data_IF_304760482972
#
_entry.id   IF_304760482972
#
_cell.length_a   1.000
_cell.length_b   1.000
_cell.length_c   1.000
_cell.angle_alpha   90.00
_cell.angle_beta   90.00
_cell.angle_gamma   90.00
#
_symmetry.space_group_name_H-M   'P 1'
#
loop_
_entity.id
_entity.type
_entity.pdbx_description
1 polymer ?
#
# COMPACT_ATOMS: atom_id res chain seq x y z
N UNK A 1 -25.19 -30.48 12.55
CA UNK A 1 -24.50 -29.51 13.37
C UNK A 1 -23.02 -29.61 11.80
N UNK A 2 -22.23 -29.95 12.13
CA UNK A 2 -20.83 -29.92 11.68
C UNK A 2 -21.17 -29.68 10.26
N UNK A 3 -21.48 -30.23 9.45
CA UNK A 3 -21.81 -29.89 7.89
C UNK A 3 -22.42 -28.52 7.31
N UNK A 4 -23.61 -27.94 8.55
CA UNK A 4 -23.35 -27.14 7.78
C UNK A 4 -22.92 -25.55 8.39
N UNK A 5 -22.17 -25.56 9.73
CA UNK A 5 -20.91 -24.95 9.70
C UNK A 5 -19.56 -24.58 9.00
N UNK A 6 -19.03 -25.88 8.41
CA UNK A 6 -18.49 -26.11 7.32
C UNK A 6 -18.76 -25.36 5.78
N UNK A 7 -20.20 -25.79 5.07
CA UNK A 7 -20.47 -24.74 3.99
C UNK A 7 -20.48 -23.20 4.30
N UNK A 8 -20.36 -22.73 5.75
CA UNK A 8 -20.66 -21.28 6.21
C UNK A 8 -19.49 -20.66 6.13
N UNK A 9 -18.04 -21.45 6.40
CA UNK A 9 -16.99 -20.52 6.33
C UNK A 9 -15.69 -21.60 5.50
N UNK A 10 -16.32 -22.46 4.61
CA UNK A 10 -15.13 -22.99 3.91
C UNK A 10 -15.82 -23.28 2.25
N UNK A 11 -15.45 -22.71 1.46
CA UNK A 11 -15.77 -22.50 0.56
C UNK A 11 -15.56 -23.09 -0.61
N UNK A 12 -16.13 -24.08 -2.04
CA UNK A 12 -15.80 -24.86 -2.58
C UNK A 12 -14.59 -24.25 -3.75
N UNK A 13 -14.06 -25.45 -4.47
CA UNK A 13 -13.16 -25.06 -5.29
C UNK A 13 -13.06 -23.86 -6.02
N UNK A 14 -13.84 -23.06 -6.73
CA UNK A 14 -14.26 -22.35 -7.89
C UNK A 14 -14.65 -21.17 -6.85
N UNK A 15 -14.87 -21.29 -5.85
CA UNK A 15 -14.59 -19.69 -4.75
C UNK A 15 -13.05 -19.64 -4.65
N UNK A 16 -12.19 -20.62 -4.04
CA UNK A 16 -10.91 -20.01 -3.85
C UNK A 16 -10.19 -19.65 -5.17
N UNK A 17 -10.48 -20.43 -6.24
CA UNK A 17 -10.20 -20.04 -7.93
C UNK A 17 -10.25 -18.46 -7.91
N UNK A 18 -12.12 -18.14 -7.27
CA UNK A 18 -12.09 -16.97 -8.32
C UNK A 18 -10.86 -15.35 -7.30
N UNK A 19 -11.11 -16.13 -5.90
CA UNK A 19 -10.31 -15.58 -4.72
C UNK A 19 -9.28 -15.13 -5.09
N UNK A 20 -8.18 -16.33 -5.82
CA UNK A 20 -6.92 -16.46 -5.38
C UNK A 20 -6.58 -16.02 -7.04
N UNK A 21 -7.80 -15.61 -8.23
CA UNK A 21 -7.34 -14.66 -9.40
C UNK A 21 -7.65 -13.40 -8.80
N UNK A 22 -7.98 -12.88 -8.07
CA UNK A 22 -7.74 -11.37 -7.53
C UNK A 22 -6.51 -11.01 -6.98
N UNK A 23 -6.30 -12.15 -5.68
CA UNK A 23 -5.38 -12.10 -4.85
C UNK A 23 -3.90 -12.12 -5.23
N UNK A 24 -3.55 -13.35 -6.10
CA UNK A 24 -2.51 -13.76 -6.02
C UNK A 24 -1.97 -12.88 -6.92
N UNK A 25 -2.58 -12.02 -8.38
CA UNK A 25 -1.75 -11.13 -8.89
C UNK A 25 -1.49 -9.94 -8.58
N UNK A 26 -2.19 -9.11 -7.58
CA UNK A 26 -1.81 -8.41 -6.67
C UNK A 26 -0.70 -9.07 -6.03
N UNK A 27 -0.64 -9.82 -5.15
CA UNK A 27 0.30 -10.28 -4.25
C UNK A 27 1.80 -10.30 -5.12
N UNK A 28 1.87 -10.95 -6.10
CA UNK A 28 3.21 -10.72 -6.83
C UNK A 28 3.45 -9.27 -7.14
N UNK A 29 2.49 -8.25 -7.89
CA UNK A 29 2.96 -7.25 -8.17
C UNK A 29 3.58 -6.26 -6.84
N UNK A 30 2.74 -6.65 -5.54
CA UNK A 30 3.75 -6.06 -4.71
C UNK A 30 4.58 -6.49 -3.96
N UNK A 31 4.73 -7.87 -4.22
CA UNK A 31 6.02 -8.48 -3.60
C UNK A 31 7.33 -8.47 -4.25
N UNK A 32 7.43 -7.73 -5.62
CA UNK A 32 8.26 -7.50 -7.12
C UNK A 32 8.51 -6.07 -6.43
N UNK A 33 7.56 -5.37 -6.77
CA UNK A 33 7.73 -4.04 -5.80
C UNK A 33 8.74 -3.76 -4.96
N UNK A 34 8.19 -4.46 -3.51
CA UNK A 34 9.26 -4.25 -2.78
C UNK A 34 10.63 -4.88 -2.54
N UNK A 35 10.51 -6.03 -3.40
CA UNK A 35 12.09 -6.66 -3.66
C UNK A 35 12.72 -5.77 -4.42
N UNK A 36 12.07 -5.32 -5.63
CA UNK A 36 12.91 -3.87 -6.27
C UNK A 36 13.04 -2.79 -5.69
N UNK A 37 12.40 -2.12 -4.57
CA UNK A 37 12.68 -1.15 -3.61
C UNK A 37 14.17 -1.73 -3.61
N UNK A 38 14.38 -2.50 -2.38
CA UNK A 38 14.91 -3.28 -1.80
C UNK A 38 16.47 -3.01 -2.59
N UNK A 39 16.30 -3.33 -4.05
CA UNK A 39 17.35 -3.41 -5.06
C UNK A 39 18.02 -2.16 -5.28
N UNK A 40 16.79 -1.45 -5.33
CA UNK A 40 17.30 0.38 -6.23
C UNK A 40 17.73 0.60 -4.35
N UNK A 41 18.08 0.69 -3.39
CA UNK A 41 18.60 1.26 -2.60
C UNK A 41 19.66 0.24 -2.44
N UNK A 42 20.12 -0.31 -2.48
CA UNK A 42 21.24 -1.55 -2.51
C UNK A 42 22.34 -0.83 -3.54
N UNK A 43 21.31 -0.82 -4.78
CA UNK A 43 22.36 -0.25 -6.14
C UNK A 43 22.84 1.51 -6.13
N UNK A 44 22.02 2.32 -5.44
CA UNK A 44 22.22 3.61 -4.77
C UNK A 44 23.38 3.52 -3.94
N UNK A 45 23.61 2.92 -2.55
CA UNK A 45 24.16 3.08 -1.68
C UNK A 45 25.09 2.25 -2.16
N UNK A 46 25.97 1.68 -3.12
CA UNK A 46 27.24 1.33 -3.57
C UNK A 46 27.99 2.77 -4.40
N UNK A 47 27.11 3.96 -4.57
CA UNK A 47 27.45 5.01 -5.44
C UNK A 47 28.33 6.28 -4.54
N UNK A 48 27.36 6.33 -3.34
CA UNK A 48 28.13 6.78 -2.25
C UNK A 48 27.06 7.18 -1.06
N UNK A 49 27.50 7.86 0.01
CA UNK A 49 26.86 8.22 1.33
C UNK A 49 25.91 9.51 0.98
N UNK A 50 26.59 10.61 0.25
CA UNK A 50 25.89 11.64 0.00
C UNK A 50 24.43 11.67 -0.98
N UNK A 51 24.77 10.76 -1.85
CA UNK A 51 23.76 10.01 -2.59
C UNK A 51 22.90 9.43 -2.32
N UNK A 52 22.95 8.24 -1.64
CA UNK A 52 22.10 7.44 -0.67
C UNK A 52 21.02 8.52 0.36
N UNK A 53 22.03 9.44 1.27
CA UNK A 53 21.23 9.94 1.96
C UNK A 53 20.21 10.53 1.25
N UNK A 54 20.62 11.73 -0.41
CA UNK A 54 19.58 12.46 -0.92
C UNK A 54 18.50 12.00 -1.23
N UNK A 55 18.95 10.64 -1.99
CA UNK A 55 17.75 9.62 -2.70
C UNK A 55 16.65 9.28 -1.48
N UNK A 56 17.52 8.57 -0.43
CA UNK A 56 16.03 8.36 0.57
C UNK A 56 15.25 9.95 1.32
N UNK A 57 16.16 10.63 1.38
CA UNK A 57 14.93 11.63 1.94
C UNK A 57 13.89 12.24 0.83
N UNK A 58 14.49 12.19 -0.20
CA UNK A 58 13.59 12.48 -1.53
C UNK A 58 12.60 11.08 -2.13
N UNK A 59 12.81 10.19 -1.42
CA UNK A 59 11.66 9.08 -1.69
C UNK A 59 10.88 9.12 0.00
N UNK A 60 11.01 9.85 0.48
CA UNK A 60 9.90 10.04 1.58
C UNK A 60 9.54 10.80 1.85
N UNK A 61 9.60 11.94 0.80
CA UNK A 61 8.95 13.36 0.79
C UNK A 61 8.20 12.32 -0.78
N UNK A 62 8.62 12.28 -1.75
CA UNK A 62 7.88 11.19 -2.94
C UNK A 62 6.69 10.39 -2.10
N UNK A 63 6.88 9.21 -1.38
CA UNK A 63 5.83 8.48 -0.30
C UNK A 63 4.90 9.48 0.29
N UNK A 64 4.55 10.40 0.34
CA UNK A 64 3.61 11.54 1.24
C UNK A 64 2.77 11.49 -0.11
N UNK A 65 3.38 12.04 -1.51
CA UNK A 65 2.70 12.45 -2.41
C UNK A 65 1.96 11.07 -3.14
N UNK A 66 2.53 9.79 -2.81
CA UNK A 66 2.05 8.29 -3.28
C UNK A 66 1.07 8.67 -2.41
N UNK A 67 1.23 8.34 -1.28
CA UNK A 67 -0.25 7.83 -0.22
C UNK A 67 -1.37 8.72 -0.78
N UNK A 68 -1.27 10.29 -1.04
CA UNK A 68 -2.36 11.09 -1.78
C UNK A 68 -2.97 10.49 -3.00
N UNK A 69 -2.11 10.39 -3.72
CA UNK A 69 -2.38 9.66 -5.22
C UNK A 69 -3.82 8.05 -4.56
N UNK A 70 -2.80 7.30 -3.52
CA UNK A 70 -3.36 5.85 -3.55
C UNK A 70 -4.73 6.24 -2.38
N UNK A 71 -4.72 7.31 -1.81
CA UNK A 71 -6.41 7.72 -0.97
C UNK A 71 -7.41 7.94 -2.14
N UNK A 72 -6.92 8.91 -3.06
CA UNK A 72 -7.88 9.21 -4.15
C UNK A 72 -8.51 8.43 -5.06
N UNK A 73 -7.57 7.41 -5.39
CA UNK A 73 -8.12 6.23 -5.99
C UNK A 73 -8.79 5.11 -5.42
N UNK A 74 -8.20 5.38 -4.33
CA UNK A 74 -8.83 4.04 -3.57
C UNK A 74 -10.26 4.18 -2.82
N UNK A 75 -10.90 5.63 -2.36
CA UNK A 75 -12.44 5.86 -2.17
C UNK A 75 -12.62 5.68 -3.46
N UNK A 76 -12.61 5.98 -5.00
CA UNK A 76 -13.19 6.39 -5.67
C UNK A 76 -13.02 4.96 -6.23
N UNK A 77 -12.44 3.81 -6.21
CA UNK A 77 -12.39 2.40 -6.56
C UNK A 77 -13.84 2.15 -5.68
N UNK A 78 -13.82 2.27 -4.49
CA UNK A 78 -14.89 1.54 -4.05
C UNK A 78 -16.62 2.00 -4.88
N UNK A 79 -16.75 3.06 -5.61
CA UNK A 79 -17.53 3.26 -6.12
C UNK A 79 -17.39 1.89 -7.77
N UNK A 80 -16.35 2.26 -8.01
CA UNK A 80 -16.01 1.44 -9.43
C UNK A 80 -16.24 0.19 -9.25
N UNK A 81 -15.75 -0.56 -8.31
CA UNK A 81 -16.27 -1.98 -7.82
C UNK A 81 -17.50 -2.23 -8.01
N UNK A 82 -18.53 -0.85 -7.22
CA UNK A 82 -20.11 -1.10 -6.62
C UNK A 82 -20.67 -0.93 -8.29
N UNK A 83 -20.36 0.00 -9.16
CA UNK A 83 -20.95 0.70 -10.44
C UNK A 83 -20.82 -0.83 -11.30
N UNK A 84 -19.72 -0.99 -11.60
CA UNK A 84 -18.97 -2.82 -11.98
C UNK A 84 -20.02 -3.79 -11.62
N UNK A 85 -20.30 -3.92 -10.57
CA UNK A 85 -21.07 -5.21 -9.96
C UNK A 85 -22.92 -5.20 -10.60
N UNK A 86 -22.97 -3.70 -10.48
CA UNK A 86 -24.19 -3.43 -10.76
C UNK A 86 -24.35 -3.30 -12.70
N UNK A 87 -23.61 -3.61 -13.17
CA UNK A 87 -23.46 -3.66 -14.81
C UNK A 87 -23.56 -2.21 -15.22
N UNK A 88 -23.41 -1.18 -14.40
CA UNK A 88 -23.43 -0.01 -15.12
C UNK A 88 -21.85 0.94 -15.26
N UNK A 89 -21.78 0.39 -16.67
CA UNK A 89 -20.27 0.95 -17.56
C UNK A 89 -20.20 2.63 -17.26
N UNK A 90 -21.53 3.56 -17.43
CA UNK A 90 -21.40 4.83 -17.17
C UNK A 90 -20.79 5.07 -16.22
N UNK A 91 -21.72 4.67 -14.69
CA UNK A 91 -21.33 4.60 -13.62
C UNK A 91 -19.33 4.43 -13.16
N UNK A 92 -19.06 3.52 -14.01
CA UNK A 92 -17.48 2.91 -13.88
C UNK A 92 -16.69 4.03 -14.78
N UNK A 93 -17.34 4.60 -15.82
CA UNK A 93 -16.41 5.60 -16.68
C UNK A 93 -16.55 6.98 -15.86
N UNK A 94 -17.41 7.47 -15.19
CA UNK A 94 -17.81 8.97 -14.37
C UNK A 94 -16.62 8.63 -13.07
N UNK A 95 -16.21 6.90 -12.37
CA UNK A 95 -15.82 6.77 -11.14
C UNK A 95 -14.49 7.43 -12.08
N UNK A 96 -13.93 6.86 -12.93
CA UNK A 96 -12.74 6.91 -13.40
C UNK A 96 -12.12 8.21 -14.36
N UNK A 97 -12.79 8.83 -14.80
CA UNK A 97 -13.02 10.57 -14.99
C UNK A 97 -12.60 11.15 -13.60
N UNK A 98 -13.30 10.91 -12.55
CA UNK A 98 -12.87 11.25 -11.17
C UNK A 98 -11.53 11.38 -10.72
N UNK A 99 -11.12 10.06 -11.25
CA UNK A 99 -9.65 9.55 -10.72
C UNK A 99 -8.84 10.13 -11.33
N UNK A 100 -8.90 10.26 -12.85
CA UNK A 100 -8.01 11.20 -13.36
C UNK A 100 -8.11 12.84 -13.18
N UNK A 101 -9.32 13.23 -12.81
CA UNK A 101 -9.05 14.58 -12.32
C UNK A 101 -8.61 15.07 -11.55
N UNK A 102 -8.87 14.31 -10.76
CA UNK A 102 -8.69 14.65 -8.76
C UNK A 102 -7.00 14.37 -8.58
N UNK A 103 -6.64 13.17 -9.30
CA UNK A 103 -5.17 12.17 -9.30
C UNK A 103 -4.44 13.92 -10.19
N UNK A 104 -4.64 14.43 -11.24
CA UNK A 104 -4.27 15.10 -12.01
C UNK A 104 -4.00 16.43 -11.46
N UNK A 105 -4.84 16.83 -11.06
CA UNK A 105 -4.69 17.70 -9.97
C UNK A 105 -3.85 17.60 -9.02
N UNK A 106 -3.71 16.53 -7.92
CA UNK A 106 -2.96 16.45 -6.67
C UNK A 106 -1.17 16.25 -7.74
N UNK A 107 -0.91 15.67 -8.42
CA UNK A 107 -0.11 15.51 -9.47
C UNK A 107 0.30 17.34 -9.80
N UNK A 108 -0.39 17.77 -10.09
CA UNK A 108 -0.01 19.42 -10.67
C UNK A 108 0.81 20.13 -9.09
N UNK A 109 -0.41 19.89 -7.91
CA UNK A 109 -0.79 20.51 -6.56
C UNK A 109 1.17 20.09 -6.08
N UNK A 110 1.34 18.79 -6.11
CA UNK A 110 2.34 18.11 -5.39
C UNK A 110 3.92 18.22 -6.23
N UNK A 111 3.77 18.17 -7.59
CA UNK A 111 4.57 19.05 -8.39
C UNK A 111 4.81 20.99 -8.10
N UNK A 112 4.06 21.37 -8.38
CA UNK A 112 4.26 22.70 -7.85
C UNK A 112 4.71 22.49 -6.17
N UNK A 113 4.05 21.91 -5.04
CA UNK A 113 4.57 22.17 -4.23
C UNK A 113 6.79 21.82 -3.69
N UNK A 114 6.53 20.86 -4.75
CA UNK A 114 8.47 20.08 -4.87
C UNK A 114 9.20 20.97 -5.31
N UNK A 115 8.55 21.74 -6.78
CA UNK A 115 9.56 22.86 -6.89
C UNK A 115 9.76 24.24 -6.43
N UNK A 116 8.46 24.62 -5.56
CA UNK A 116 8.75 26.19 -4.83
C UNK A 116 9.35 25.77 -3.94
N UNK A 117 9.23 24.65 -3.22
CA UNK A 117 9.47 24.64 -1.37
C UNK A 117 10.40 23.06 -1.47
N UNK A 118 10.71 22.47 -2.67
CA UNK A 118 11.70 21.09 -2.24
C UNK A 118 12.96 21.21 -1.59
N UNK A 119 13.36 22.04 -1.94
CA UNK A 119 14.75 22.34 -1.30
C UNK A 119 14.48 22.88 0.25
N UNK A 120 13.68 23.53 0.38
CA UNK A 120 13.23 23.65 2.36
C UNK A 120 12.41 22.67 2.50
N UNK A 121 12.22 21.78 2.18
CA UNK A 121 11.40 20.44 2.41
C UNK A 121 13.04 19.45 2.44
N UNK A 122 14.08 19.42 1.79
CA UNK A 122 15.47 18.46 1.83
C UNK A 122 15.78 18.94 2.99
N UNK A 123 15.99 20.66 3.09
CA UNK A 123 16.77 20.88 4.08
C UNK A 123 16.59 20.47 5.44
N UNK A 124 14.66 20.35 5.39
CA UNK A 124 14.51 20.01 6.88
C UNK A 124 14.39 18.64 7.70
N UNK A 125 14.91 17.61 7.00
CA UNK A 125 15.71 16.49 7.14
C UNK A 125 17.41 16.54 6.81
N UNK A 126 17.72 17.55 6.09
CA UNK A 126 19.72 17.74 6.68
C UNK A 126 19.94 18.17 8.20
N UNK A 127 18.68 19.04 8.92
CA UNK A 127 18.98 19.94 9.60
C UNK A 127 20.17 18.92 11.43
N UNK A 128 21.31 18.11 11.31
CA UNK A 128 21.40 17.29 12.28
C UNK A 128 22.72 17.23 12.67
N UNK A 129 23.41 16.20 11.63
CA UNK A 129 24.50 15.70 11.86
C UNK A 129 24.96 15.46 9.92
N UNK A 130 25.92 16.59 10.24
CA UNK A 130 26.87 16.42 8.71
C UNK A 130 27.92 17.63 8.87
N UNK A 131 28.89 17.87 7.61
CA UNK A 131 29.77 18.85 7.89
C UNK A 131 29.23 19.82 6.40
N UNK A 132 29.36 21.26 6.96
CA UNK A 132 28.87 21.86 5.70
C UNK A 132 28.45 21.39 3.93
N UNK A 133 29.98 20.46 3.33
CA UNK A 133 30.33 20.07 2.38
C UNK A 133 29.29 18.79 2.22
N UNK A 134 29.15 17.82 3.24
CA UNK A 134 28.42 16.83 3.26
C UNK A 134 27.41 17.20 2.76
N UNK A 135 26.29 17.92 3.78
CA UNK A 135 25.05 18.39 3.46
C UNK A 135 24.81 19.31 2.28
N UNK A 136 25.83 19.90 1.63
CA UNK A 136 25.56 20.99 0.18
C UNK A 136 26.08 20.02 -0.56
N UNK A 137 26.50 18.92 -0.59
CA UNK A 137 26.92 17.61 -1.42
C UNK A 137 25.63 16.98 -1.81
N UNK A 138 25.20 16.19 -0.58
CA UNK A 138 23.70 15.57 -0.36
C UNK A 138 22.72 16.71 -1.17
N UNK A 139 22.58 18.25 -0.59
CA UNK A 139 21.39 18.65 -1.09
C UNK A 139 21.06 18.92 -2.50
N UNK A 140 22.25 18.99 -3.06
CA UNK A 140 22.47 19.04 -4.55
C UNK A 140 22.01 18.02 -4.95
N UNK A 141 22.77 16.85 -4.72
CA UNK A 141 22.18 15.43 -5.47
C UNK A 141 20.55 14.70 -4.98
N UNK A 142 20.04 15.48 -3.80
CA UNK A 142 18.55 15.20 -3.64
C UNK A 142 17.59 16.22 -4.95
N UNK A 143 18.08 17.87 -5.08
CA UNK A 143 17.29 18.64 -6.13
C UNK A 143 17.45 17.79 -7.14
N UNK A 144 18.85 17.50 -7.89
CA UNK A 144 18.48 16.89 -8.96
C UNK A 144 17.85 15.98 -9.37
N UNK A 145 17.68 14.58 -8.22
CA UNK A 145 16.97 13.39 -8.22
C UNK A 145 15.16 14.18 -8.18
N UNK A 146 15.06 14.26 -7.32
CA UNK A 146 13.86 15.39 -7.27
C UNK A 146 13.23 15.43 -8.70
N UNK A 147 14.10 16.68 -9.16
CA UNK A 147 13.44 17.27 -10.65
C UNK A 147 13.40 16.28 -11.58
N UNK A 148 13.94 15.20 -12.02
CA UNK A 148 13.81 13.69 -12.69
C UNK A 148 12.44 13.30 -11.77
N UNK A 149 12.47 13.13 -11.17
CA UNK A 149 11.13 12.50 -10.31
C UNK A 149 9.94 13.00 -10.57
N UNK A 150 9.75 14.50 -10.48
CA UNK A 150 8.87 15.02 -11.47
C UNK A 150 8.57 15.10 -12.31
N UNK A 151 8.78 14.49 -13.68
CA UNK A 151 8.44 14.14 -14.60
C UNK A 151 8.08 13.06 -14.72
N UNK A 152 8.74 11.88 -13.87
CA UNK A 152 7.81 10.06 -13.40
C UNK A 152 6.51 10.42 -12.55
N UNK A 153 5.83 11.72 -12.07
CA UNK A 153 4.74 12.07 -11.54
C UNK A 153 3.50 11.80 -12.34
N UNK A 154 3.42 12.46 -13.80
CA UNK A 154 2.33 11.79 -14.41
C UNK A 154 2.61 10.38 -15.08
N UNK A 155 3.32 9.49 -15.52
CA UNK A 155 2.77 8.43 -15.84
C UNK A 155 3.11 7.40 -14.85
N UNK A 156 2.70 7.51 -13.39
CA UNK A 156 2.65 7.46 -12.33
C UNK A 156 1.15 7.29 -12.25
N UNK A 157 0.66 8.35 -11.85
CA UNK A 157 -0.33 8.80 -11.45
C UNK A 157 -1.54 7.99 -12.53
N UNK A 158 -1.41 8.02 -13.67
CA UNK A 158 -1.53 7.42 -15.20
C UNK A 158 -1.62 6.14 -14.75
N UNK A 159 -0.84 5.35 -14.61
CA UNK A 159 -0.80 3.96 -14.65
C UNK A 159 -1.77 3.43 -12.87
N UNK A 160 -1.89 4.30 -11.71
CA UNK A 160 -2.69 3.98 -10.71
C UNK A 160 -4.22 3.98 -11.01
N UNK A 161 -4.45 5.04 -12.01
CA UNK A 161 -5.81 5.26 -12.28
C UNK A 161 -6.06 4.57 -12.77
N UNK A 162 -5.65 3.77 -13.87
CA UNK A 162 -6.22 2.61 -14.69
C UNK A 162 -5.84 1.26 -14.04
N UNK A 163 -4.65 0.97 -13.21
CA UNK A 163 -4.57 -0.40 -12.66
C UNK A 163 -5.55 -0.35 -11.32
N UNK A 164 -6.17 0.75 -11.14
CA UNK A 164 -6.67 0.38 -9.71
C UNK A 164 -8.34 0.48 -10.45
N UNK A 165 -8.71 0.67 -11.53
CA UNK A 165 -10.17 0.48 -12.05
C UNK A 165 -9.62 -0.63 -13.09
N UNK A 166 -8.44 -0.92 -13.37
CA UNK A 166 -8.48 -2.65 -13.74
C UNK A 166 -9.03 -3.82 -13.01
N UNK A 167 -8.54 -3.47 -11.59
CA UNK A 167 -8.26 -4.61 -10.70
C UNK A 167 -9.76 -4.40 -10.02
N UNK A 168 -10.52 -3.09 -10.14
CA UNK A 168 -12.15 -3.00 -9.58
C UNK A 168 -12.63 -3.49 -10.17
N UNK A 169 -12.53 -3.80 -11.88
CA UNK A 169 -13.38 -4.50 -12.61
C UNK A 169 -12.69 -5.65 -13.35
N UNK A 170 -12.15 -6.63 -12.55
CA UNK A 170 -11.67 -7.68 -12.43
C UNK A 170 -10.34 -8.21 -13.51
N UNK A 171 -9.90 -7.21 -13.86
CA UNK A 171 -8.64 -7.25 -14.49
C UNK A 171 -7.57 -7.27 -13.68
N UNK A 172 -7.26 -7.72 -12.71
CA UNK A 172 -5.64 -8.18 -12.02
C UNK A 172 -4.85 -8.67 -12.28
N UNK A 173 -4.50 -9.03 -13.64
CA UNK A 173 -3.69 -9.98 -14.48
C UNK A 173 -2.83 -8.48 -15.04
N UNK A 174 -3.42 -7.69 -15.66
CA UNK A 174 -3.08 -6.37 -16.70
C UNK A 174 -2.02 -5.94 -15.66
N UNK A 175 -2.47 -4.88 -14.48
CA UNK A 175 -1.81 -4.45 -13.83
C UNK A 175 -0.27 -4.85 -13.17
N UNK A 176 -0.60 -5.97 -12.87
CA UNK A 176 0.64 -7.36 -12.40
C UNK A 176 1.80 -6.85 -13.36
N UNK A 177 1.05 -7.56 -14.60
CA UNK A 177 2.38 -7.72 -15.96
C UNK A 177 3.20 -6.57 -16.07
N UNK A 178 1.97 -5.17 -16.00
CA UNK A 178 2.71 -4.03 -16.27
C UNK A 178 3.70 -3.84 -15.18
N UNK A 179 3.60 -3.76 -14.18
CA UNK A 179 4.49 -4.08 -12.93
C UNK A 179 5.77 -4.54 -12.80
N UNK A 180 5.53 -6.13 -13.30
CA UNK A 180 6.94 -6.74 -13.51
C UNK A 180 7.29 -6.23 -14.91
N UNK A 181 6.93 -6.21 -16.05
CA UNK A 181 7.93 -5.27 -17.06
C UNK A 181 8.01 -4.16 -16.63
N UNK A 182 7.71 -3.44 -15.62
CA UNK A 182 8.13 -1.91 -14.95
C UNK A 182 9.48 -2.26 -14.52
N UNK A 183 9.28 -3.30 -13.34
CA UNK A 183 10.56 -3.45 -12.39
C UNK A 183 11.59 -3.92 -13.19
N UNK A 184 11.33 -5.19 -14.86
CA UNK A 184 12.19 -5.36 -15.38
C UNK A 184 13.46 -4.27 -16.07
N UNK A 185 12.43 -3.67 -16.54
CA UNK A 185 12.84 -2.11 -17.34
C UNK A 185 14.02 -1.09 -16.56
N UNK A 186 13.18 -1.37 -14.85
CA UNK A 186 14.24 -0.22 -14.24
C UNK A 186 15.26 -1.03 -13.96
N UNK A 187 15.39 -2.30 -12.94
CA UNK A 187 16.74 -3.09 -12.85
C UNK A 187 17.54 -2.76 -13.94
N UNK A 188 17.09 -2.96 -14.96
CA UNK A 188 18.24 -2.99 -16.47
C UNK A 188 18.79 -1.84 -16.60
N UNK A 189 17.72 -0.49 -16.72
CA UNK A 189 18.11 0.93 -16.85
C UNK A 189 19.10 1.45 -15.52
N UNK A 190 18.70 0.75 -14.28
CA UNK A 190 19.68 0.82 -12.98
C UNK A 190 20.67 0.36 -13.09
N UNK A 191 20.94 -0.63 -13.76
CA UNK A 191 22.91 -1.00 -14.06
C UNK A 191 22.88 -0.23 -14.97
N UNK A 192 22.90 -0.34 -16.34
CA UNK A 192 22.82 0.55 -16.83
C UNK A 192 23.57 1.93 -16.73
N UNK A 193 22.91 2.88 -15.52
CA UNK A 193 23.07 4.56 -15.79
C UNK A 193 23.68 5.03 -14.62
N UNK A 194 23.68 3.88 -13.45
CA UNK A 194 24.01 3.97 -12.23
C UNK A 194 25.45 3.85 -12.07
N UNK A 195 26.11 2.34 -12.91
CA UNK A 195 27.62 2.29 -12.83
C UNK A 195 28.36 2.36 -14.14
N UNK A 196 27.52 2.73 -15.56
CA UNK A 196 27.84 3.18 -16.86
C UNK A 196 28.37 2.18 -17.71
N UNK A 197 27.88 0.76 -17.51
CA UNK A 197 28.05 -0.76 -18.05
C UNK A 197 27.71 -0.25 -19.71
N UNK A 198 28.37 -1.43 -20.38
CA UNK A 198 27.57 -0.71 -21.80
C UNK A 198 28.02 0.41 -22.78
N UNK A 199 28.72 1.54 -22.06
CA UNK A 199 29.25 2.42 -22.83
C UNK A 199 28.22 3.59 -22.27
N UNK A 200 27.36 3.30 -21.49
CA UNK A 200 26.34 4.56 -21.02
C UNK A 200 27.27 5.55 -19.50
N UNK A 201 27.10 6.45 -19.82
CA UNK A 201 27.76 7.52 -18.92
C UNK A 201 27.02 7.37 -17.25
N UNK A 202 27.86 6.87 -16.12
CA UNK A 202 27.92 6.87 -14.65
C UNK A 202 27.56 7.97 -14.37
N UNK A 203 25.72 7.96 -14.27
CA UNK A 203 25.22 9.05 -13.85
C UNK A 203 24.87 9.15 -12.46
N UNK A 204 24.86 7.99 -11.49
CA UNK A 204 24.71 7.36 -10.16
C UNK A 204 23.29 6.99 -9.61
N UNK A 205 23.15 8.84 -8.58
CA UNK A 205 21.82 8.78 -8.17
C UNK A 205 20.49 8.87 -9.32
N UNK A 206 21.37 10.27 -10.00
CA UNK A 206 20.49 10.80 -11.24
C UNK A 206 20.48 9.68 -12.54
N UNK A 207 21.15 8.38 -12.21
CA UNK A 207 20.66 7.43 -13.29
C UNK A 207 19.65 6.64 -12.37
N UNK A 208 19.55 6.58 -11.61
CA UNK A 208 18.48 5.77 -10.83
C UNK A 208 17.35 6.54 -10.64
N UNK A 209 17.42 7.69 -10.84
CA UNK A 209 16.09 8.27 -11.35
C UNK A 209 15.41 8.54 -12.84
N UNK A 210 16.09 8.56 -13.89
CA UNK A 210 16.26 8.57 -14.87
C UNK A 210 15.78 7.04 -14.76
N UNK A 211 15.73 5.66 -14.47
CA UNK A 211 15.65 4.41 -14.95
C UNK A 211 13.85 4.24 -14.13
N UNK A 212 14.20 4.59 -12.61
CA UNK A 212 12.02 4.75 -12.72
C UNK A 212 11.57 5.68 -13.08
N UNK A 213 11.83 6.89 -13.86
CA UNK A 213 10.99 7.24 -14.24
C UNK A 213 10.47 6.92 -15.82
N UNK A 214 11.83 6.21 -16.57
CA UNK A 214 11.17 5.11 -17.73
C UNK A 214 10.55 4.24 -17.68
N UNK A 215 10.63 3.33 -16.22
CA UNK A 215 10.10 2.41 -16.02
C UNK A 215 8.51 2.81 -15.77
N UNK A 216 8.04 3.48 -14.97
CA UNK A 216 7.00 4.33 -15.00
C UNK A 216 5.99 4.50 -16.28
N UNK A 217 6.63 5.11 -17.19
CA UNK A 217 6.59 5.48 -18.50
C UNK A 217 5.68 4.45 -19.15
N UNK A 218 6.98 3.01 -19.06
CA UNK A 218 6.44 1.79 -19.60
C UNK A 218 5.17 1.10 -18.67
N UNK A 219 5.06 1.05 -17.14
CA UNK A 219 4.57 0.56 -16.61
C UNK A 219 2.67 1.25 -17.29
N UNK A 220 2.39 3.02 -17.45
CA UNK A 220 1.35 3.64 -18.03
C UNK A 220 1.33 2.87 -19.46
N UNK A 221 2.09 3.14 -19.76
CA UNK A 221 2.06 2.71 -21.56
C UNK A 221 1.29 1.27 -21.58
N UNK A 222 2.19 0.26 -20.89
CA UNK A 222 1.23 -1.09 -21.06
C UNK A 222 0.18 -1.63 -20.67
N UNK A 223 -0.35 -0.51 -19.39
CA UNK A 223 -1.60 -0.88 -18.76
C UNK A 223 -2.86 -0.04 -19.71
N UNK A 224 -2.15 1.07 -19.88
CA UNK A 224 -3.51 2.43 -21.40
C UNK A 224 -3.15 1.55 -22.63
N UNK A 225 -1.84 0.64 -22.81
CA UNK A 225 -2.35 0.04 -24.40
C UNK A 225 -3.34 -1.15 -24.56
N UNK A 226 -2.55 -1.91 -23.27
CA UNK A 226 -3.45 -2.88 -23.08
C UNK A 226 -5.00 -2.49 -23.15
N UNK A 227 -5.56 -1.70 -22.29
CA UNK A 227 -6.97 -1.27 -22.33
C UNK A 227 -7.24 -0.65 -23.01
N UNK A 228 -7.15 0.50 -24.22
CA UNK A 228 -7.59 0.85 -25.29
C UNK A 228 -7.68 -0.40 -26.56
N UNK A 229 -6.69 -1.38 -26.94
CA UNK A 229 -6.88 -2.38 -27.59
C UNK A 229 -7.77 -3.73 -27.25
N UNK A 230 -8.17 -3.38 -25.76
CA UNK A 230 -9.29 -4.15 -25.63
C UNK A 230 -10.44 -3.89 -25.04
N UNK A 231 -11.35 -3.20 -26.21
CA UNK A 231 -12.72 -2.21 -25.74
C UNK A 231 -13.33 -3.17 -25.39
N UNK A 232 -13.75 -4.52 -25.86
CA UNK A 232 -14.56 -5.45 -25.14
C UNK A 232 -14.66 -5.91 -23.69
N UNK A 233 -13.19 -5.70 -22.82
CA UNK A 233 -13.09 -6.33 -21.95
C UNK A 233 -13.56 -4.63 -20.93
N UNK A 234 -12.91 -4.11 -21.41
CA UNK A 234 -13.20 -2.77 -20.89
C UNK A 234 -13.89 -1.27 -21.32
N UNK A 235 -15.14 -2.27 -21.66
CA UNK A 235 -15.86 -0.95 -22.26
C UNK A 235 -16.53 0.11 -21.40
N UNK A 236 -16.02 0.72 -20.55
CA UNK A 236 -16.09 1.81 -19.50
C UNK A 236 -15.24 2.54 -20.53
N UNK A 237 -14.20 2.74 -21.04
CA UNK A 237 -13.13 3.47 -21.63
C UNK A 237 -13.98 3.89 -23.09
N UNK A 238 -14.65 3.69 -23.53
CA UNK A 238 -15.05 4.19 -24.98
C UNK A 238 -15.72 4.93 -24.64
N UNK A 239 -15.29 6.21 -25.36
CA UNK A 239 -15.78 7.73 -24.92
C UNK A 239 -15.38 8.24 -23.99
N UNK A 240 -14.19 7.68 -23.24
CA UNK A 240 -13.46 8.20 -21.62
C UNK A 240 -13.56 10.35 -21.97
N UNK A 241 -12.87 9.78 -22.70
CA UNK A 241 -11.85 11.76 -23.08
C UNK A 241 -12.97 12.09 -24.20
N UNK A 242 -14.06 12.00 -24.51
CA UNK A 242 -14.89 13.17 -25.14
C UNK A 242 -15.85 13.92 -24.09
N UNK A 243 -15.54 14.03 -23.14
CA UNK A 243 -15.99 14.54 -21.82
C UNK A 243 -15.62 14.40 -20.52
N UNK A 244 -15.37 15.43 -19.63
CA UNK A 244 -14.70 15.35 -18.57
C UNK A 244 -16.08 16.18 -17.42
N UNK A 245 -16.91 15.60 -17.93
CA UNK A 245 -18.30 16.07 -17.13
C UNK A 245 -18.24 15.01 -16.37
N UNK A 246 -18.56 15.84 -14.87
CA UNK A 246 -19.02 14.47 -13.66
C UNK A 246 -20.55 14.84 -12.91
N UNK A 247 -21.36 14.30 -12.92
CA UNK A 247 -22.37 14.61 -11.97
C UNK A 247 -21.60 14.83 -10.32
N UNK A 248 -22.14 16.41 -10.04
CA UNK A 248 -21.70 17.24 -9.12
C UNK A 248 -22.04 16.24 -7.90
N UNK A 249 -22.96 15.86 -7.91
CA UNK A 249 -23.37 15.00 -6.28
C UNK A 249 -22.95 13.11 -6.52
N UNK A 250 -22.22 12.98 -7.89
CA UNK A 250 -21.41 12.01 -7.58
C UNK A 250 -20.05 12.07 -7.30
N UNK A 251 -19.47 13.39 -7.30
CA UNK A 251 -18.24 13.75 -7.30
C UNK A 251 -18.49 14.35 -6.03
N UNK A 252 -19.05 14.90 -5.64
CA UNK A 252 -19.33 15.19 -3.63
C UNK A 252 -19.52 13.71 -3.30
N UNK A 253 -19.81 12.69 -3.49
CA UNK A 253 -20.36 11.55 -2.64
C UNK A 253 -19.03 10.96 -2.81
N UNK A 254 -18.25 10.31 -4.02
CA UNK A 254 -16.66 10.19 -4.14
C UNK A 254 -15.48 10.79 -3.39
N UNK A 255 -15.88 11.96 -2.91
CA UNK A 255 -14.76 12.50 -2.37
C UNK A 255 -14.95 13.00 -0.86
N UNK A 256 -16.20 12.80 -0.25
CA UNK A 256 -16.88 12.69 1.21
C UNK A 256 -16.48 11.23 1.29
N UNK A 257 -16.28 9.49 0.28
CA UNK A 257 -15.49 8.71 1.29
C UNK A 257 -13.92 8.90 0.51
N UNK A 258 -13.60 9.63 0.08
CA UNK A 258 -12.15 9.71 -0.55
C UNK A 258 -11.27 10.26 0.72
N UNK A 259 -11.83 11.17 1.54
CA UNK A 259 -11.13 12.22 2.28
C UNK A 259 -10.84 11.17 3.50
N UNK A 260 -11.62 10.58 3.96
CA UNK A 260 -11.90 10.19 5.19
C UNK A 260 -10.51 8.51 5.25
N UNK A 261 -10.55 8.42 4.20
CA UNK A 261 -9.14 6.95 3.35
C UNK A 261 -8.22 7.61 3.59
N UNK A 262 -7.68 9.12 2.91
CA UNK A 262 -6.70 9.90 2.67
C UNK A 262 -6.08 10.07 3.95
N UNK A 263 -6.85 10.70 4.91
CA UNK A 263 -6.80 10.95 6.10
C UNK A 263 -5.79 9.73 6.85
N UNK A 264 -7.00 8.80 6.60
CA UNK A 264 -6.27 7.01 7.36
C UNK A 264 -4.94 6.95 6.55
N UNK A 265 -4.87 6.59 5.80
CA UNK A 265 -3.17 6.60 5.05
C UNK A 265 -2.21 7.33 5.84
N UNK A 266 -2.36 8.72 5.71
CA UNK A 266 -1.51 9.98 6.93
C UNK A 266 -1.28 9.70 7.78
N UNK A 267 -2.19 9.28 8.79
CA UNK A 267 -2.43 9.19 10.46
C UNK A 267 -1.52 7.43 10.52
N UNK A 268 -1.92 6.44 9.53
CA UNK A 268 -1.16 5.43 9.59
C UNK A 268 0.49 5.68 9.52
N UNK A 269 0.72 5.95 8.55
CA UNK A 269 2.23 6.82 8.75
C UNK A 269 2.47 7.43 9.23
N UNK A 270 2.02 7.73 9.94
CA UNK A 270 2.60 8.42 11.15
C UNK A 270 2.58 8.05 12.39
N UNK A 271 1.36 7.46 12.97
CA UNK A 271 1.49 6.16 13.74
C UNK A 271 2.42 5.28 13.89
N UNK A 272 2.67 4.64 12.29
CA UNK A 272 3.97 3.70 12.86
C UNK A 272 5.08 4.37 12.71
N UNK A 273 5.60 5.71 12.31
CA UNK A 273 6.57 6.73 12.25
C UNK A 273 6.58 6.63 13.96
N UNK A 274 5.80 7.16 14.93
CA UNK A 274 5.78 7.26 16.25
C UNK A 274 6.20 6.27 17.00
N UNK A 275 5.19 4.87 16.78
CA UNK A 275 5.53 3.72 17.10
C UNK A 275 7.08 3.23 17.09
N UNK A 276 7.60 3.38 16.19
CA UNK A 276 9.32 3.09 15.64
C UNK A 276 10.11 3.81 16.84
N UNK A 277 9.84 5.16 16.80
CA UNK A 277 10.07 6.22 18.08
C UNK A 277 10.10 5.50 19.21
N UNK A 278 8.59 5.28 19.73
CA UNK A 278 8.31 4.69 20.91
C UNK A 278 9.75 3.57 21.34
N UNK A 279 10.03 2.98 20.17
CA UNK A 279 10.61 1.86 20.38
C UNK A 279 12.33 2.07 20.57
N UNK A 280 12.80 2.90 19.85
CA UNK A 280 14.09 3.68 19.24
C UNK A 280 14.43 4.17 20.88
N UNK A 281 13.81 4.56 21.62
CA UNK A 281 14.24 4.85 23.23
C UNK A 281 15.02 4.00 23.90
N UNK A 282 14.67 2.58 23.72
CA UNK A 282 15.21 1.28 24.21
C UNK A 282 16.95 0.86 23.71
N UNK A 283 17.25 2.01 23.05
CA UNK A 283 18.36 1.62 22.45
C UNK A 283 18.59 1.14 20.92
N UNK A 284 19.82 1.68 20.50
CA UNK A 284 20.58 1.42 19.53
C UNK A 284 20.20 -0.12 18.91
N UNK A 285 20.52 -1.08 19.63
CA UNK A 285 20.11 -2.48 18.89
C UNK A 285 18.36 -2.50 18.81
N UNK A 286 18.13 -2.11 19.58
CA UNK A 286 16.28 -2.25 19.10
C UNK A 286 16.02 -1.82 17.81
N UNK A 287 16.46 -0.40 17.26
CA UNK A 287 16.17 0.18 16.48
C UNK A 287 16.90 -0.43 14.71
N UNK A 288 18.11 -1.52 14.66
CA UNK A 288 18.75 -2.58 14.37
C UNK A 288 17.79 -3.66 13.72
N UNK A 289 17.32 -3.84 15.30
CA UNK A 289 16.53 -5.47 15.21
C UNK A 289 15.38 -5.08 14.40
N UNK A 290 14.62 -3.68 14.71
CA UNK A 290 13.30 -3.92 14.16
C UNK A 290 13.84 -3.58 12.80
N UNK A 291 14.45 -2.58 12.40
CA UNK A 291 14.40 -2.46 10.72
C UNK A 291 14.72 -4.03 10.14
N UNK A 292 15.39 -4.72 10.59
CA UNK A 292 15.62 -5.82 10.14
C UNK A 292 14.27 -7.12 10.34
N UNK A 293 14.06 -6.99 11.62
CA UNK A 293 12.47 -7.75 11.49
C UNK A 293 11.42 -6.74 10.65
N UNK A 294 11.24 -5.20 10.41
CA UNK A 294 10.18 -4.45 9.44
C UNK A 294 10.54 -5.03 7.80
N UNK A 295 11.73 -5.22 7.52
CA UNK A 295 12.23 -5.94 6.14
C UNK A 295 11.54 -7.08 5.66
N UNK A 296 11.85 -8.15 6.61
CA UNK A 296 11.12 -9.83 6.27
C UNK A 296 9.28 -9.39 6.62
N UNK A 297 8.81 -8.65 7.22
CA UNK A 297 7.83 -7.92 7.80
C UNK A 297 7.05 -7.85 6.57
N UNK A 298 7.65 -6.93 5.83
CA UNK A 298 7.09 -6.43 4.78
C UNK A 298 7.24 -7.18 3.41
N UNK A 299 7.87 -8.49 3.17
CA UNK A 299 7.44 -9.46 2.02
C UNK A 299 6.48 -10.09 2.86
N UNK A 300 6.25 -10.70 4.30
CA UNK A 300 5.31 -11.74 4.34
C UNK A 300 3.58 -10.83 4.43
N UNK A 301 3.90 -9.67 4.83
CA UNK A 301 2.45 -8.65 4.89
C UNK A 301 1.94 -8.70 3.51
N UNK A 302 2.38 -8.53 2.27
CA UNK A 302 1.82 -8.57 1.15
C UNK A 302 0.35 -9.19 0.88
N UNK A 303 0.82 -10.57 1.75
CA UNK A 303 -0.27 -11.64 1.53
C UNK A 303 -1.67 -11.46 2.23
N UNK A 304 -1.42 -11.08 3.09
CA UNK A 304 -2.81 -10.58 4.08
C UNK A 304 -3.36 -8.98 2.87
N UNK A 305 -2.48 -7.89 2.62
CA UNK A 305 -2.66 -7.16 1.94
C UNK A 305 -3.53 -7.23 0.14
N UNK A 306 -2.93 -8.05 0.17
CA UNK A 306 -3.49 -8.38 -1.16
C UNK A 306 -5.33 -8.85 -1.06
N UNK A 307 -5.48 -10.31 0.13
CA UNK A 307 -6.64 -10.64 0.55
C UNK A 307 -7.43 -9.62 0.86
N UNK A 308 -6.85 -8.55 1.43
CA UNK A 308 -7.83 -7.62 1.40
C UNK A 308 -8.18 -6.99 0.33
N UNK A 309 -7.27 -6.57 -0.28
CA UNK A 309 -7.52 -6.01 -1.72
C UNK A 309 -9.25 -6.53 -2.66
N UNK A 310 -8.86 -7.76 -2.31
CA UNK A 310 -9.86 -8.99 -2.46
C UNK A 310 -10.74 -9.08 -2.19
N UNK A 311 -10.95 -9.03 -1.11
CA UNK A 311 -11.99 -8.52 -0.14
C UNK A 311 -12.56 -7.41 -0.96
N UNK A 312 -12.46 -6.10 -0.25
CA UNK A 312 -12.77 -4.51 -1.06
C UNK A 312 -13.09 -4.70 -2.66
N UNK A 313 -12.58 -5.59 -3.44
CA UNK A 313 -12.94 -5.54 -5.38
C UNK A 313 -14.25 -6.81 -4.73
N UNK A 314 -14.19 -8.22 -4.38
CA UNK A 314 -15.46 -9.14 -4.64
C UNK A 314 -16.65 -8.84 -3.95
N UNK A 315 -16.25 -8.31 -2.54
CA UNK A 315 -17.37 -7.77 -1.84
C UNK A 315 -18.01 -6.71 -2.07
N UNK A 316 -17.09 -5.43 -2.67
CA UNK A 316 -17.61 -4.17 -3.55
C UNK A 316 -18.88 -4.60 -4.98
N UNK A 317 -18.65 -5.72 -5.39
CA UNK A 317 -19.16 -5.90 -6.74
C UNK A 317 -20.07 -6.76 -6.39
N UNK A 318 -20.45 -7.46 -5.36
CA UNK A 318 -21.44 -7.92 -4.98
C UNK A 318 -22.36 -7.57 -4.11
N UNK A 319 -21.96 -6.21 -3.38
CA UNK A 319 -23.00 -5.05 -2.85
C UNK A 319 -23.57 -4.29 -4.17
N UNK A 320 -22.61 -3.74 -4.85
CA UNK A 320 -23.14 -3.05 -6.16
C UNK A 320 -23.90 -3.85 -7.41
N UNK A 321 -23.87 -5.33 -6.98
CA UNK A 321 -24.93 -6.21 -8.09
C UNK A 321 -26.52 -6.27 -7.26
N UNK A 322 -26.23 -5.88 -5.93
CA UNK A 322 -27.78 -6.31 -4.82
C UNK A 322 -27.41 -7.09 -4.57
N UNK A 323 -26.66 -7.80 -4.40
CA UNK A 323 -26.69 -9.77 -3.85
C UNK A 323 -25.82 -9.47 -2.60
N UNK A 324 -26.96 -8.83 -1.40
CA UNK A 324 -26.47 -8.20 -0.09
C UNK A 324 -26.08 -10.38 0.64
N UNK A 325 -26.62 -10.93 0.15
CA UNK A 325 -26.48 -12.28 1.09
C UNK A 325 -25.34 -12.89 0.73
N UNK A 326 -25.44 -12.80 -0.81
CA UNK A 326 -23.66 -13.67 -1.30
C UNK A 326 -22.92 -12.44 -1.31
N UNK A 327 -22.81 -11.40 -0.62
CA UNK A 327 -21.46 -10.78 -0.58
C UNK A 327 -21.42 -10.89 1.31
N UNK A 328 -22.58 -11.23 2.15
CA UNK A 328 -22.32 -11.41 3.52
C UNK A 328 -21.88 -13.33 3.61
N UNK A 329 -21.93 -13.91 2.77
CA UNK A 329 -21.04 -15.02 2.54
C UNK A 329 -20.17 -15.03 2.02
N UNK A 330 -20.04 -14.70 0.92
CA UNK A 330 -18.36 -14.77 0.72
C UNK A 330 -17.42 -13.65 1.04
N UNK A 331 -18.08 -13.04 1.88
CA UNK A 331 -16.97 -12.01 2.91
C UNK A 331 -16.13 -12.88 3.69
N UNK A 332 -17.66 -13.74 4.62
CA UNK A 332 -17.18 -14.82 5.77
C UNK A 332 -16.14 -15.43 5.38
N UNK A 333 -16.37 -15.86 4.08
CA UNK A 333 -15.30 -17.45 3.41
C UNK A 333 -14.31 -16.41 3.19
N UNK A 334 -13.88 -15.39 2.39
CA UNK A 334 -12.76 -14.72 2.49
C UNK A 334 -11.95 -14.26 3.74
N UNK A 335 -12.71 -13.48 4.70
CA UNK A 335 -12.14 -13.74 6.03
C UNK A 335 -11.02 -14.49 6.78
N UNK A 336 -11.96 -15.88 6.59
CA UNK A 336 -11.77 -17.03 7.14
C UNK A 336 -10.39 -17.49 6.38
N UNK A 337 -10.44 -17.55 4.76
CA UNK A 337 -9.51 -18.09 4.00
C UNK A 337 -7.94 -16.76 4.04
N UNK A 338 -8.37 -15.87 4.72
CA UNK A 338 -7.05 -15.07 4.66
C UNK A 338 -6.54 -15.33 6.03
N UNK A 339 -7.13 -15.72 7.14
CA UNK A 339 -6.93 -15.84 8.61
C UNK A 339 -5.78 -16.92 8.49
N UNK A 340 -6.53 -17.90 7.60
CA UNK A 340 -5.77 -19.50 7.59
C UNK A 340 -4.66 -19.54 6.62
N UNK A 341 -4.49 -18.47 5.68
CA UNK A 341 -3.16 -18.35 4.73
C UNK A 341 -2.62 -17.74 5.86
N UNK A 342 -2.82 -16.38 6.58
CA UNK A 342 -1.74 -16.44 7.31
C UNK A 342 -1.44 -16.86 8.99
N UNK A 343 -2.05 -17.99 8.87
CA UNK A 343 -1.48 -19.01 10.14
C UNK A 343 0.13 -19.64 9.51
N UNK A 344 -0.33 -20.14 8.20
CA UNK A 344 0.46 -20.78 7.55
C UNK A 344 1.86 -20.15 6.99
N UNK A 345 1.31 -19.16 6.44
CA UNK A 345 2.43 -18.23 6.14
C UNK A 345 3.35 -17.17 7.65
N UNK A 346 2.78 -17.27 8.74
CA UNK A 346 3.05 -16.90 10.04
C UNK A 346 4.18 -17.75 10.45
N UNK A 347 3.65 -19.45 10.39
CA UNK A 347 4.42 -20.66 10.35
C UNK A 347 5.59 -20.60 10.24
N UNK A 348 5.79 -20.49 8.54
CA UNK A 348 7.02 -20.09 7.76
C UNK A 348 7.94 -19.09 7.86
N UNK A 349 7.28 -17.72 8.47
CA UNK A 349 7.72 -16.69 8.64
C UNK A 349 8.59 -16.83 10.39
N UNK A 350 7.81 -17.87 11.25
CA UNK A 350 8.65 -18.26 12.24
C UNK A 350 9.54 -19.03 12.41
N UNK A 351 9.67 -19.97 11.21
CA UNK A 351 10.29 -20.71 11.00
C UNK A 351 11.93 -19.89 10.26
N UNK A 352 11.73 -19.53 8.86
CA UNK A 352 12.92 -18.20 8.94
C UNK A 352 13.24 -17.26 9.68
N UNK A 353 12.79 -16.76 11.15
CA UNK A 353 12.75 -16.00 12.16
C UNK A 353 14.66 -15.84 12.09
N UNK A 354 15.19 -17.24 12.70
CA UNK A 354 16.37 -17.34 13.02
C UNK A 354 17.15 -17.15 11.69
N UNK A 355 17.13 -17.95 10.31
CA UNK A 355 17.63 -17.61 9.19
C UNK A 355 17.84 -16.01 8.87
N UNK A 356 17.09 -15.66 8.91
CA UNK A 356 17.41 -14.23 7.73
C UNK A 356 18.43 -13.02 8.91
N UNK A 357 17.76 -12.91 9.81
CA UNK A 357 18.78 -11.70 10.69
C UNK A 357 20.68 -12.25 10.16
N UNK A 358 21.08 -13.85 10.02
CA UNK A 358 22.08 -14.29 10.13
C UNK A 358 22.66 -13.34 8.51
N UNK A 359 22.36 -12.69 7.65
CA UNK A 359 22.49 -12.37 6.29
C UNK A 359 23.14 -10.90 6.46
N UNK A 360 22.65 -10.27 8.08
CA UNK A 360 23.03 -8.66 8.35
C UNK A 360 24.87 -9.08 9.29
N UNK A 361 25.18 -8.34 8.54
CA UNK A 361 27.07 -8.55 9.38
C UNK A 361 26.81 -7.57 10.60
N UNK A 362 25.99 -7.94 11.88
CA UNK A 362 25.77 -7.47 12.90
C UNK A 362 26.13 -8.33 14.26
N UNK A 363 25.65 -7.67 15.71
CA UNK A 363 26.09 -8.67 16.67
C UNK A 363 24.92 -9.34 16.93
N UNK A 364 25.34 -10.82 17.74
CA UNK A 364 24.71 -11.71 17.59
C UNK A 364 23.61 -11.21 19.06
N UNK A 365 23.85 -10.43 19.72
CA UNK A 365 22.57 -9.43 19.85
C UNK A 365 21.29 -9.07 19.53
N UNK A 366 21.80 -8.14 18.18
CA UNK A 366 21.00 -7.67 17.77
C UNK A 366 20.11 -8.75 16.58
N UNK A 367 21.12 -9.91 15.89
CA UNK A 367 20.13 -10.72 15.07
C UNK A 367 19.38 -11.42 16.66
N UNK A 368 19.86 -12.06 17.91
CA UNK A 368 18.58 -12.67 18.80
C UNK A 368 17.39 -11.44 18.78
N UNK A 369 17.84 -10.68 18.71
CA UNK A 369 16.36 -9.68 18.95
C UNK A 369 15.65 -9.38 18.17
N UNK A 370 15.95 -9.28 16.83
CA UNK A 370 15.74 -9.00 15.40
C UNK A 370 14.91 -10.68 15.79
N UNK A 371 15.59 -11.85 15.74
CA UNK A 371 14.72 -13.20 15.35
C UNK A 371 13.15 -13.23 16.44
N UNK A 372 13.58 -12.86 17.94
CA UNK A 372 12.60 -12.52 18.80
C UNK A 372 11.70 -11.44 17.95
N UNK A 373 11.48 -10.79 17.64
CA UNK A 373 10.72 -9.72 16.86
C UNK A 373 10.03 -10.38 15.87
N UNK A 374 10.59 -10.91 14.97
CA UNK A 374 10.28 -11.53 13.87
C UNK A 374 9.11 -12.43 13.95
N UNK A 375 9.33 -13.22 15.16
CA UNK A 375 8.56 -14.60 15.78
C UNK A 375 7.31 -13.99 15.94
N UNK A 376 7.31 -12.89 16.69
CA UNK A 376 6.28 -12.22 17.10
C UNK A 376 5.32 -11.51 16.19
N UNK A 377 5.86 -10.85 15.37
CA UNK A 377 5.54 -10.22 14.16
C UNK A 377 4.53 -11.61 13.21
N UNK A 378 4.98 -12.94 13.16
CA UNK A 378 4.92 -13.73 12.95
C UNK A 378 3.49 -14.49 13.12
N UNK A 379 3.74 -14.55 15.21
CA UNK A 379 2.62 -15.05 15.91
C UNK A 379 1.24 -14.28 15.33
N UNK A 380 1.79 -12.71 15.57
CA UNK A 380 0.26 -11.63 15.31
C UNK A 380 0.03 -12.03 14.19
N UNK A 381 0.22 -12.31 12.88
CA UNK A 381 0.12 -12.13 11.37
C UNK A 381 -1.30 -12.70 11.12
N UNK A 382 -1.88 -13.68 11.66
CA UNK A 382 -3.11 -14.11 11.51
C UNK A 382 -4.54 -12.64 12.36
N UNK A 383 -4.27 -11.94 13.32
CA UNK A 383 -4.85 -10.91 14.20
C UNK A 383 -4.64 -10.02 13.26
N UNK A 384 -3.54 -9.57 12.18
CA UNK A 384 -3.49 -8.39 11.50
C UNK A 384 -4.16 -8.39 10.06
N UNK A 385 -4.07 -10.10 9.59
CA UNK A 385 -5.03 -10.38 8.35
C UNK A 385 -6.65 -10.23 8.95
N UNK A 386 -7.10 -10.45 9.97
CA UNK A 386 -8.16 -10.94 10.72
C UNK A 386 -8.45 -9.22 10.56
N UNK A 387 -7.67 -8.20 11.10
CA UNK A 387 -8.33 -6.64 11.51
C UNK A 387 -7.84 -5.85 10.09
N UNK A 388 -7.22 -6.14 9.07
CA UNK A 388 -7.18 -5.81 8.08
C UNK A 388 -8.32 -6.68 6.41
N UNK A 389 -8.82 -7.34 7.02
CA UNK A 389 -10.10 -8.25 6.36
C UNK A 389 -11.17 -7.78 6.86
N UNK A 390 -11.31 -6.90 8.04
CA UNK A 390 -12.48 -6.12 8.57
C UNK A 390 -12.44 -4.78 8.05
N UNK A 391 -11.28 -4.37 7.60
CA UNK A 391 -10.93 -2.86 7.56
C UNK A 391 -11.84 -2.93 6.13
N UNK A 392 -11.37 -3.98 4.79
CA UNK A 392 -11.33 -3.91 3.73
C UNK A 392 -13.04 -4.20 3.49
N UNK A 393 -13.43 -5.22 4.53
CA UNK A 393 -14.94 -5.48 4.75
C UNK A 393 -15.93 -4.03 4.92
N UNK A 394 -15.69 -3.04 5.98
CA UNK A 394 -16.31 -1.59 6.01
C UNK A 394 -16.17 -1.21 4.92
N UNK A 395 -15.08 -0.97 4.34
CA UNK A 395 -14.41 0.08 3.63
C UNK A 395 -15.62 -0.57 2.17
N UNK A 396 -15.37 -1.84 1.48
CA UNK A 396 -16.28 -1.93 0.73
C UNK A 396 -17.76 -1.66 0.51
N UNK A 397 -18.58 -1.24 1.68
CA UNK A 397 -19.55 -0.80 2.10
C UNK A 397 -19.82 0.78 1.97
N UNK A 398 -18.45 1.65 2.09
CA UNK A 398 -18.88 2.48 2.16
C UNK A 398 -18.49 3.36 3.17
N UNK A 399 -18.32 2.87 4.28
CA UNK A 399 -18.22 2.89 5.48
C UNK A 399 -17.08 4.05 5.70
N UNK A 400 -16.51 4.63 5.14
CA UNK A 400 -15.10 5.25 5.02
C UNK A 400 -14.62 6.38 6.16
N UNK A 401 -15.29 6.86 7.08
CA UNK A 401 -15.45 7.77 8.21
C UNK A 401 -15.16 6.50 9.83
N UNK A 402 -16.24 5.11 9.38
CA UNK A 402 -15.75 4.20 10.30
C UNK A 402 -14.32 3.64 10.29
N UNK A 403 -13.88 2.88 8.64
CA UNK A 403 -13.17 3.09 8.67
C UNK A 403 -11.24 3.43 9.33
N UNK A 404 -11.54 4.70 8.79
CA UNK A 404 -10.54 5.66 9.44
C UNK A 404 -10.39 5.55 11.35
N UNK A 405 -11.57 5.84 11.89
CA UNK A 405 -11.93 5.63 13.23
C UNK A 405 -11.37 3.95 13.77
N UNK A 406 -11.67 2.85 12.99
CA UNK A 406 -11.18 1.21 12.87
C UNK A 406 -9.69 1.32 13.05
N UNK A 407 -8.94 2.09 12.29
CA UNK A 407 -7.77 1.53 12.09
C UNK A 407 -7.08 2.82 12.32
N UNK A 408 -6.58 3.77 11.48
CA UNK A 408 -5.19 4.48 11.84
C UNK A 408 -5.79 5.76 13.54
N UNK A 409 -7.27 6.06 13.95
CA UNK A 409 -7.57 7.31 14.99
C UNK A 409 -7.04 5.74 16.10
N UNK A 410 -7.44 4.48 15.89
CA UNK A 410 -7.48 4.05 16.72
C UNK A 410 -5.86 3.35 17.39
N UNK A 411 -5.19 3.54 16.01
CA UNK A 411 -3.51 3.15 16.44
C UNK A 411 -3.05 4.72 16.72
N UNK A 412 -3.58 6.04 16.52
CA UNK A 412 -2.99 6.99 17.43
C UNK A 412 -3.68 7.46 18.62
N UNK A 413 -4.83 6.76 19.09
CA UNK A 413 -5.41 6.67 20.20
C UNK A 413 -4.70 5.97 21.37
N UNK A 414 -4.81 4.54 20.91
CA UNK A 414 -4.62 3.48 22.00
C UNK A 414 -2.86 3.00 21.83
N UNK A 415 -2.43 2.26 20.51
CA UNK A 415 -1.66 1.63 20.31
C UNK A 415 0.01 2.44 20.40
N UNK A 416 0.04 3.91 20.04
CA UNK A 416 0.89 5.18 20.40
C UNK A 416 1.47 5.38 21.54
N UNK A 417 -0.07 5.98 22.39
CA UNK A 417 0.18 6.25 23.83
C UNK A 417 0.45 4.73 24.92
N UNK A 418 0.01 3.62 24.23
CA UNK A 418 0.43 2.73 24.84
C UNK A 418 1.92 2.21 25.00
N UNK A 419 2.65 2.33 23.43
CA UNK A 419 4.05 2.09 23.46
C UNK A 419 4.82 3.44 23.67
N UNK A 420 4.29 4.24 24.25
CA UNK A 420 4.64 5.47 24.84
C UNK A 420 5.09 5.66 25.98
N UNK A 421 3.24 5.25 27.06
CA UNK A 421 4.19 4.64 28.48
C UNK A 421 4.95 3.66 28.49
N UNK A 422 4.52 2.69 28.11
CA UNK A 422 5.26 1.17 28.10
C UNK A 422 6.91 1.46 27.62
N UNK A 423 7.24 2.36 26.89
CA UNK A 423 8.52 2.06 26.55
C UNK A 423 9.41 3.21 27.55
N UNK A 424 8.61 4.63 28.29
CA UNK A 424 9.29 5.51 29.15
C UNK A 424 9.03 5.55 30.33
N UNK A 425 7.74 4.55 31.06
CA UNK A 425 7.32 4.87 32.17
C UNK A 425 7.76 3.51 32.89
N UNK A 426 7.75 2.53 32.46
CA UNK A 426 7.87 0.87 32.76
C UNK A 426 9.22 0.36 32.84
N UNK A 427 9.93 -0.29 33.92
CA UNK A 427 10.76 -1.38 33.48
C UNK A 427 10.92 -2.58 32.60
N UNK A 428 9.68 -2.83 31.65
CA UNK A 428 9.48 -3.88 30.63
C UNK A 428 10.70 -3.97 29.72
N UNK A 429 11.04 -5.22 29.46
CA UNK A 429 11.98 -5.40 28.16
C UNK A 429 11.15 -5.18 26.95
N UNK A 430 12.44 -4.97 25.93
CA UNK A 430 11.60 -4.34 24.60
C UNK A 430 10.74 -5.33 24.25
N UNK A 431 11.41 -6.74 24.47
CA UNK A 431 10.47 -7.59 23.63
C UNK A 431 9.13 -8.39 24.12
N UNK A 432 8.72 -8.08 25.52
CA UNK A 432 7.50 -8.43 25.92
C UNK A 432 6.80 -6.57 25.69
N UNK A 433 7.23 -5.18 25.22
CA UNK A 433 6.96 -4.32 25.29
C UNK A 433 6.52 -4.48 23.67
N UNK A 434 7.13 -5.04 22.79
CA UNK A 434 6.92 -4.82 21.04
C UNK A 434 5.97 -5.88 21.20
N UNK A 435 5.52 -6.97 21.72
CA UNK A 435 3.79 -8.62 22.22
C UNK A 435 3.24 -7.54 22.48
N UNK A 436 3.05 -6.51 23.26
CA UNK A 436 1.88 -5.77 23.88
C UNK A 436 1.66 -4.97 23.18
N UNK A 437 2.21 -4.24 22.34
CA UNK A 437 1.84 -3.58 20.97
C UNK A 437 1.38 -4.61 19.66
N UNK A 438 1.54 -5.04 19.87
CA UNK A 438 1.35 -6.14 18.70
C UNK A 438 -0.05 -6.56 19.21
N UNK A 439 -0.08 -6.81 20.27
CA UNK A 439 -1.31 -8.00 20.45
C UNK A 439 -2.52 -6.29 20.66
N UNK A 440 -2.15 -5.28 20.96
CA UNK A 440 -3.25 -4.43 20.56
C UNK A 440 -4.30 -4.35 19.54
N UNK A 441 -4.30 -5.29 18.27
CA UNK A 441 -4.68 -4.65 16.96
C UNK A 441 -5.73 -6.29 17.73
N UNK A 442 -5.75 -7.11 18.34
CA UNK A 442 -7.07 -8.13 19.42
C UNK A 442 -8.39 -6.98 19.14
N UNK A 443 -7.86 -6.01 19.95
CA UNK A 443 -8.66 -5.26 20.30
C UNK A 443 -9.63 -4.33 18.52
N UNK A 444 -9.04 -4.31 18.05
CA UNK A 444 -9.40 -4.00 16.78
C UNK A 444 -9.82 -4.85 16.00
N UNK A 445 -9.76 -6.26 16.11
CA UNK A 445 -10.51 -7.56 15.60
C UNK A 445 -11.94 -7.54 16.16
N UNK A 446 -11.70 -7.22 17.26
CA UNK A 446 -13.14 -7.54 18.49
C UNK A 446 -14.04 -6.59 18.14
N UNK A 447 -13.56 -5.46 17.33
CA UNK A 447 -14.48 -4.52 17.00
C UNK A 447 -14.44 -4.27 15.99
N UNK A 448 -14.01 -4.57 14.46
CA UNK A 448 -14.20 -5.24 13.25
C UNK A 448 -15.39 -6.37 13.30
N UNK A 449 -15.25 -7.67 14.07
CA UNK A 449 -16.03 -8.66 13.83
C UNK A 449 -17.83 -8.41 14.73
N UNK A 450 -17.78 -7.22 15.48
CA UNK A 450 -19.03 -6.69 15.48
C UNK A 450 -19.83 -5.97 14.61
N UNK A 451 -19.14 -4.95 14.50
CA UNK A 451 -19.02 -3.94 13.12
C UNK A 451 -19.79 -5.62 12.03
N UNK A 452 -18.99 -5.90 11.33
CA UNK A 452 -19.37 -6.89 10.46
C UNK A 452 -20.63 -7.85 10.97
N UNK A 453 -20.78 -8.54 12.09
CA UNK A 453 -21.86 -9.03 12.29
C UNK A 453 -23.32 -7.93 12.89
N UNK A 454 -23.09 -6.98 13.17
CA UNK A 454 -24.14 -6.26 12.66
C UNK A 454 -24.87 -5.45 11.50
N UNK A 455 -24.34 -5.79 10.36
CA UNK A 455 -24.26 -5.14 8.65
C UNK A 455 -24.23 -3.99 8.55
N UNK A 456 -23.17 -3.62 9.55
CA UNK A 456 -22.94 -1.86 9.36
C UNK A 456 -22.63 -1.24 7.79
N UNK A 457 -21.96 -2.38 7.08
CA UNK A 457 -21.67 -2.66 6.10
C UNK A 457 -22.01 -2.58 4.88
N UNK A 458 -23.19 -3.05 5.01
CA UNK A 458 -23.91 -3.73 3.87
C UNK A 458 -25.07 -2.74 3.48
N UNK A 459 -24.27 -2.32 2.25
CA UNK A 459 -24.83 -0.79 1.83
C UNK A 459 -24.23 -1.07 0.44
N UNK A 460 -25.87 -0.48 -0.65
CA UNK A 460 -25.30 -0.42 -2.00
C UNK A 460 -25.39 1.03 -2.12
N UNK A 461 -23.92 2.13 -2.51
CA UNK A 461 -24.14 3.45 -2.56
C UNK A 461 -24.31 3.47 -3.82
N UNK A 462 -24.41 2.84 -4.77
CA UNK A 462 -24.43 3.46 -6.29
C UNK A 462 -26.17 2.56 -6.92
N UNK A 463 -27.02 2.53 -5.44
CA UNK A 463 -28.54 2.07 -6.24
C UNK A 463 -29.50 2.88 -6.12
N UNK A 464 -28.94 3.63 -5.18
CA UNK A 464 -29.91 5.25 -5.18
C UNK A 464 -29.81 6.13 -6.21
N UNK A 465 -30.88 5.98 -7.27
CA UNK A 465 -31.10 6.93 -7.90
C UNK A 465 -31.07 7.99 -7.94
N UNK A 466 -30.06 9.40 -8.41
CA UNK A 466 -29.81 10.35 -7.74
C UNK A 466 -31.55 10.97 -8.22
N UNK A 467 -32.16 11.40 -7.05
CA UNK A 467 -33.48 11.83 -7.27
C UNK A 467 -33.10 13.17 -7.25
#
# INVERSE_FOLDING_TARGET
MHSSLRKKYIGNAAFYKMALAVAVPIMIQNGITNFVSLLDNIMVGRVGTEQMTGVAIVNQLIFVFNLAIFGAVSGAGIFGAQYYGKGDWDGVRQTFRFKLLVCTALTVLGACIFLLFGEDLILLYLKGDGSPEQIAASLGYAKEYLLIMLVGFIPFTLAQCYSGTLRETGQTVVPMVAGVVSVVVNLCFNTLLIFGYLGFPRLGASGAAIATVIARFVEAGVVMLWAHRNPERVPYLRGVYRSFRIPAALARDIAKKSIPLLLNETLWAAGMALLAQCYSVRGYDVVSAYNICSTVSNVFNVAFMAMGNAVGILVGQLLGAGKMEEAVDTDRKLITFSVVICIVLGGLMSLVAHLFPQIYNTSDSIRGLAAAFIRICALCMPINALANACYFTLRSGGKTFVTFLFDSFYVCVLTVPMAFVLSRFTGLPIVPLFLCCQLADIGKCVVGLIMIRRGVWIQNIVGKEAA
#
